data_IF_452716149521
#
_entry.id   IF_452716149521
#
_cell.length_a   1.000
_cell.length_b   1.000
_cell.length_c   1.000
_cell.angle_alpha   90.00
_cell.angle_beta   90.00
_cell.angle_gamma   90.00
#
_symmetry.space_group_name_H-M   'P 1'
#
loop_
_entity.id
_entity.type
_entity.pdbx_description
1 polymer ?
#
# COMPACT_ATOMS: atom_id res chain seq x y z
N UNK A 1 12.07 -11.02 2.80
CA UNK A 1 10.96 -11.59 4.06
C UNK A 1 10.35 -10.17 4.30
N UNK A 2 8.98 -9.77 4.04
CA UNK A 2 8.15 -8.95 3.38
C UNK A 2 7.23 -9.19 4.46
N UNK A 3 6.77 -10.04 5.13
CA UNK A 3 5.88 -10.64 6.31
C UNK A 3 6.13 -10.37 7.35
N UNK A 4 5.41 -9.28 8.36
CA UNK A 4 5.88 -9.35 9.87
C UNK A 4 5.17 -10.63 9.92
N UNK A 5 5.78 -11.27 11.26
CA UNK A 5 5.73 -12.82 11.52
C UNK A 5 4.60 -13.17 12.55
N UNK A 6 4.17 -11.45 12.97
CA UNK A 6 2.87 -11.33 13.39
C UNK A 6 1.43 -11.07 13.39
N UNK A 7 1.84 -10.72 11.97
CA UNK A 7 -0.19 -10.06 11.66
C UNK A 7 -0.97 -11.28 11.26
N UNK A 8 -2.19 -11.11 10.40
CA UNK A 8 -3.58 -11.81 10.30
C UNK A 8 -2.76 -12.18 8.96
N UNK A 9 -2.69 -11.60 8.70
CA UNK A 9 -2.15 -12.72 6.83
C UNK A 9 -1.05 -13.13 6.67
N UNK A 10 0.22 -12.91 7.38
CA UNK A 10 0.87 -13.34 7.85
C UNK A 10 1.22 -14.92 8.29
N UNK A 11 -0.07 -14.89 9.34
CA UNK A 11 -0.36 -16.23 9.88
C UNK A 11 -1.10 -17.45 9.00
N UNK A 12 -1.69 -16.43 8.19
CA UNK A 12 -2.83 -16.96 7.56
C UNK A 12 -2.38 -18.11 6.06
N UNK A 13 -1.24 -17.38 5.67
CA UNK A 13 -0.33 -17.39 4.29
C UNK A 13 0.87 -18.98 5.41
N UNK A 14 1.39 -19.00 6.22
CA UNK A 14 1.83 -19.83 7.20
C UNK A 14 0.74 -20.95 7.27
N UNK A 15 -0.39 -20.74 7.14
CA UNK A 15 -1.91 -22.10 7.60
C UNK A 15 -2.02 -22.21 5.89
N UNK A 16 -1.33 -22.08 4.88
CA UNK A 16 -1.63 -22.12 3.21
C UNK A 16 -3.33 -21.65 2.84
N UNK A 17 -3.60 -20.49 3.50
CA UNK A 17 -4.77 -20.51 3.94
C UNK A 17 -4.80 -18.92 3.16
N UNK A 18 -5.43 -18.81 2.01
CA UNK A 18 -5.86 -17.28 1.32
C UNK A 18 -6.02 -16.39 2.34
N UNK A 19 -5.57 -14.94 2.14
CA UNK A 19 -5.71 -13.93 3.06
C UNK A 19 -5.82 -12.61 2.29
N UNK A 20 -6.57 -11.93 2.82
CA UNK A 20 -6.49 -10.36 2.05
C UNK A 20 -6.74 -9.50 2.74
N UNK A 21 -5.95 -8.14 3.01
CA UNK A 21 -5.88 -7.46 3.65
C UNK A 21 -6.98 -6.38 2.85
N UNK A 22 -8.21 -5.42 3.06
CA UNK A 22 -8.46 -4.26 2.58
C UNK A 22 -8.58 -3.01 3.38
N UNK A 23 -7.61 -2.00 2.80
CA UNK A 23 -7.19 -0.88 3.24
C UNK A 23 -9.12 -0.11 3.02
N UNK A 24 -9.89 0.15 4.14
CA UNK A 24 -10.76 0.68 3.64
C UNK A 24 -11.26 2.69 3.75
N UNK A 25 -10.37 2.78 3.65
CA UNK A 25 -9.78 3.95 3.98
C UNK A 25 -9.42 4.88 5.20
N UNK A 26 -9.48 5.83 5.79
CA UNK A 26 -9.08 6.97 7.07
C UNK A 26 -10.52 6.87 7.74
N UNK A 27 -9.97 6.57 9.50
CA UNK A 27 -10.88 6.14 10.22
C UNK A 27 -12.00 7.44 10.20
N UNK A 28 -11.65 8.52 10.06
CA UNK A 28 -12.83 9.46 9.79
C UNK A 28 -13.47 9.37 8.62
N UNK A 29 -13.35 8.77 7.86
CA UNK A 29 -14.41 8.59 6.59
C UNK A 29 -15.69 7.52 6.68
N UNK A 30 -16.41 8.16 6.61
CA UNK A 30 -17.88 7.65 6.90
C UNK A 30 -18.18 6.50 5.98
N UNK A 31 -17.18 6.57 4.66
CA UNK A 31 -17.38 5.51 3.68
C UNK A 31 -16.69 3.95 3.90
N UNK A 32 -15.65 4.56 5.27
CA UNK A 32 -14.82 3.57 5.54
C UNK A 32 -15.98 2.26 6.15
N UNK A 33 -16.68 1.91 7.12
CA UNK A 33 -18.05 1.35 7.13
C UNK A 33 -17.95 0.26 5.85
N UNK A 34 -18.98 1.17 5.26
CA UNK A 34 -19.53 0.87 4.27
C UNK A 34 -19.01 -0.17 3.55
N UNK A 35 -17.04 0.07 3.21
CA UNK A 35 -16.44 -0.24 2.37
C UNK A 35 -16.01 -1.84 3.14
N UNK A 36 -15.98 -1.60 4.40
CA UNK A 36 -15.55 -2.79 5.06
C UNK A 36 -16.80 -3.71 5.58
N UNK A 37 -18.08 -3.25 5.60
CA UNK A 37 -19.69 -4.30 5.57
C UNK A 37 -19.41 -5.02 4.10
N UNK A 38 -19.41 -4.35 2.56
CA UNK A 38 -19.45 -4.57 1.63
C UNK A 38 -18.14 -5.66 1.34
N UNK A 39 -16.76 -5.57 2.11
CA UNK A 39 -15.93 -6.90 2.19
C UNK A 39 -16.16 -8.04 2.28
N UNK A 40 -16.98 -7.80 4.08
CA UNK A 40 -17.22 -8.68 4.53
C UNK A 40 -18.54 -9.86 3.86
N UNK A 41 -19.16 -9.10 3.07
CA UNK A 41 -20.23 -9.54 2.47
C UNK A 41 -19.55 -10.56 1.10
N UNK A 42 -18.69 -9.83 0.61
CA UNK A 42 -17.89 -10.59 -0.62
C UNK A 42 -17.20 -11.81 0.02
N UNK A 43 -16.64 -11.48 0.96
CA UNK A 43 -15.94 -12.88 1.45
C UNK A 43 -16.83 -14.15 1.84
N UNK A 44 -17.64 -13.52 2.53
CA UNK A 44 -19.22 -14.46 2.74
C UNK A 44 -19.54 -15.21 1.59
N UNK A 45 -19.61 -14.36 0.15
CA UNK A 45 -20.31 -15.13 -0.72
C UNK A 45 -19.01 -16.09 -1.38
N UNK A 46 -17.70 -15.75 -1.23
CA UNK A 46 -16.33 -16.09 -1.86
C UNK A 46 -16.69 -17.95 -0.93
N UNK A 47 -17.18 -17.52 0.31
CA UNK A 47 -16.84 -18.73 1.05
C UNK A 47 -18.05 -19.81 1.27
N UNK A 48 -18.99 -19.56 0.34
CA UNK A 48 -20.31 -20.05 0.15
C UNK A 48 -21.19 -19.73 1.40
N UNK A 49 -21.34 -18.41 1.87
CA UNK A 49 -22.03 -18.67 2.80
C UNK A 49 -23.20 -17.24 2.67
N UNK A 50 -23.65 -16.73 1.51
CA UNK A 50 -24.08 -16.16 0.73
C UNK A 50 -24.22 -15.93 -0.39
N UNK A 51 -25.32 -15.70 -1.09
CA UNK A 51 -25.63 -16.06 -2.25
C UNK A 51 -26.11 -14.36 -2.67
N UNK A 52 -26.45 -13.21 -1.63
CA UNK A 52 -26.49 -12.03 -2.01
C UNK A 52 -25.62 -11.46 -2.12
N UNK A 53 -25.11 -10.94 -3.11
CA UNK A 53 -24.47 -9.97 -3.25
C UNK A 53 -24.52 -9.02 -4.28
N UNK A 54 -24.63 -8.31 -4.59
CA UNK A 54 -24.80 -7.21 -5.63
C UNK A 54 -23.05 -6.66 -5.65
N UNK A 55 -22.59 -7.62 -7.00
CA UNK A 55 -20.95 -7.25 -7.26
C UNK A 55 -21.52 -5.74 -8.60
N UNK A 56 -21.03 -4.75 -8.33
CA UNK A 56 -20.75 -3.52 -9.42
C UNK A 56 -19.27 -4.38 -9.81
N UNK A 57 -19.09 -4.83 -11.32
CA UNK A 57 -17.85 -5.25 -11.72
C UNK A 57 -17.32 -3.71 -12.36
N UNK A 58 -16.25 -2.63 -11.02
CA UNK A 58 -15.10 -2.09 -11.58
C UNK A 58 -13.88 -2.34 -11.89
N UNK A 59 -13.71 -1.65 -13.81
CA UNK A 59 -12.02 -2.04 -13.38
C UNK A 59 -11.22 -1.61 -12.66
N UNK A 60 -10.52 -2.77 -12.07
CA UNK A 60 -9.32 -2.50 -10.90
C UNK A 60 -7.98 -2.80 -11.56
N UNK A 61 -7.64 -1.79 -10.62
CA UNK A 61 -5.71 -1.69 -11.51
C UNK A 61 -5.17 -2.41 -10.55
N UNK A 62 -4.53 -3.36 -10.96
CA UNK A 62 -3.95 -4.32 -10.55
C UNK A 62 -2.28 -3.96 -10.59
N UNK A 63 -1.83 -3.74 -9.04
CA UNK A 63 -0.55 -3.53 -8.80
C UNK A 63 0.30 -4.34 -8.19
N UNK A 64 2.08 -4.09 -8.57
CA UNK A 64 3.00 -5.52 -7.96
C UNK A 64 3.56 -4.60 -6.33
N UNK A 65 4.05 -4.65 -5.49
CA UNK A 65 4.25 -3.94 -4.51
C UNK A 65 6.06 -4.26 -4.71
N UNK A 66 6.97 -3.67 -5.19
CA UNK A 66 8.49 -4.58 -4.93
C UNK A 66 9.18 -4.20 -4.27
N UNK A 67 9.43 -3.65 -3.44
CA UNK A 67 10.31 -3.00 -2.99
C UNK A 67 9.61 -1.80 -1.38
N UNK A 68 10.25 -2.03 -0.41
CA UNK A 68 9.66 -1.19 0.65
C UNK A 68 10.58 -0.32 1.04
N UNK A 69 10.90 1.19 1.13
CA UNK A 69 12.33 1.89 1.56
C UNK A 69 11.75 2.64 3.31
N UNK A 70 13.26 2.14 3.84
CA UNK A 70 12.75 3.21 5.56
C UNK A 70 13.16 4.25 5.07
N UNK A 71 12.79 5.09 6.24
CA UNK A 71 13.13 6.31 6.20
C UNK A 71 14.69 6.42 6.35
N UNK A 72 16.09 7.05 6.27
CA UNK A 72 16.96 7.63 6.58
C UNK A 72 16.99 8.38 7.49
N UNK A 73 18.34 8.53 8.57
CA UNK A 73 18.44 9.66 9.30
C UNK A 73 18.32 11.31 8.41
N UNK A 74 18.15 12.01 8.87
CA UNK A 74 17.70 13.64 8.74
C UNK A 74 16.96 13.92 7.67
N UNK A 75 16.02 12.77 7.24
CA UNK A 75 15.14 13.01 5.92
C UNK A 75 13.84 13.31 6.10
N UNK A 76 13.57 13.95 4.81
CA UNK A 76 12.03 14.39 5.04
C UNK A 76 11.62 14.05 3.55
N UNK A 77 10.34 13.95 3.32
CA UNK A 77 9.91 14.20 1.50
C UNK A 77 9.79 15.28 1.39
N UNK A 78 10.46 15.33 -0.10
CA UNK A 78 10.30 16.52 -1.20
C UNK A 78 9.17 16.96 -1.29
N UNK A 79 7.90 16.34 -1.48
CA UNK A 79 6.80 17.06 -2.02
C UNK A 79 5.85 16.31 -0.92
N UNK A 80 4.67 16.67 -1.32
CA UNK A 80 3.20 16.04 -0.71
C UNK A 80 2.41 14.32 -1.64
N UNK A 81 2.96 13.29 -1.34
CA UNK A 81 3.10 12.55 -2.03
C UNK A 81 1.76 11.81 -1.08
N UNK A 82 0.85 11.62 -2.14
CA UNK A 82 -0.56 10.62 -1.48
C UNK A 82 0.04 9.19 -2.00
N UNK A 83 -1.23 8.21 -1.72
CA UNK A 83 -1.52 6.44 -2.05
C UNK A 83 -1.54 6.42 -3.69
N UNK A 84 -0.93 5.65 -3.63
CA UNK A 84 -0.95 5.76 -5.63
C UNK A 84 -0.13 6.91 -6.54
N UNK A 85 0.58 7.43 -6.20
CA UNK A 85 0.89 8.25 -6.76
C UNK A 85 2.07 7.87 -8.17
N UNK A 86 1.75 8.16 -8.77
CA UNK A 86 2.61 7.99 -10.13
C UNK A 86 4.09 8.77 -9.70
N UNK A 87 5.60 8.22 -10.04
CA UNK A 87 6.31 8.74 -10.51
C UNK A 87 7.51 8.03 -11.22
N UNK A 88 8.03 9.42 -12.45
CA UNK A 88 9.44 8.90 -13.12
C UNK A 88 10.53 8.42 -12.56
N UNK A 89 11.34 7.68 -13.23
CA UNK A 89 12.85 7.71 -13.00
C UNK A 89 13.04 8.88 -12.18
N UNK A 90 14.43 8.67 -11.30
CA UNK A 90 15.07 9.73 -10.90
C UNK A 90 14.47 11.02 -10.00
N UNK A 91 12.78 10.90 -10.05
CA UNK A 91 12.25 11.93 -9.15
C UNK A 91 12.92 11.95 -7.70
N UNK A 92 12.94 12.77 -7.18
CA UNK A 92 13.76 13.35 -6.04
C UNK A 92 12.50 12.90 -5.07
N UNK A 93 12.25 11.91 -4.29
CA UNK A 93 11.35 11.38 -3.13
C UNK A 93 11.95 11.79 -1.71
N UNK A 94 13.12 11.98 -0.94
CA UNK A 94 13.29 11.94 0.58
C UNK A 94 14.24 13.21 0.09
N UNK A 95 14.47 13.82 1.04
CA UNK A 95 16.17 14.90 1.03
C UNK A 95 16.30 14.92 2.66
N UNK A 96 18.03 15.37 2.68
CA UNK A 96 17.75 15.66 4.00
C UNK A 96 17.52 17.28 4.35
N UNK A 97 17.28 16.85 5.59
CA UNK A 97 16.22 18.50 6.31
C UNK A 97 17.53 19.32 6.51
N UNK A 98 18.89 19.12 7.07
CA UNK A 98 20.10 20.10 6.95
C UNK A 98 20.49 19.97 5.83
N UNK A 99 20.83 19.66 4.73
CA UNK A 99 22.00 20.15 3.54
C UNK A 99 20.92 20.14 2.68
N UNK A 100 19.60 19.62 2.37
CA UNK A 100 18.44 19.51 1.20
C UNK A 100 19.39 18.95 0.21
N UNK A 101 20.30 17.81 0.37
CA UNK A 101 20.81 16.69 -1.00
C UNK A 101 19.35 15.97 -1.03
N UNK A 102 19.54 15.30 -1.57
CA UNK A 102 18.67 14.59 -2.42
C UNK A 102 19.50 13.04 -1.93
N UNK A 103 18.63 12.52 -1.12
CA UNK A 103 18.83 10.86 -0.27
C UNK A 103 18.87 9.81 -1.23
N UNK A 104 17.34 9.92 -1.49
CA UNK A 104 16.70 8.96 -2.50
C UNK A 104 15.79 9.25 -3.30
N UNK A 105 16.04 8.51 -4.46
CA UNK A 105 15.54 9.07 -6.17
C UNK A 105 14.48 7.75 -6.24
N UNK A 106 13.60 7.62 -7.21
CA UNK A 106 12.93 7.03 -7.86
C UNK A 106 13.80 5.97 -9.07
N UNK A 107 13.92 4.45 -8.40
CA UNK A 107 15.27 4.08 -9.43
C UNK A 107 14.65 4.05 -10.74
N UNK A 108 13.20 3.76 -11.03
CA UNK A 108 12.33 3.69 -12.00
C UNK A 108 11.51 3.92 -12.55
N UNK A 109 9.97 4.14 -13.16
CA UNK A 109 8.94 4.92 -13.34
C UNK A 109 8.23 3.91 -12.43
N UNK A 110 7.59 4.44 -11.81
CA UNK A 110 7.07 3.41 -10.03
C UNK A 110 5.83 4.27 -10.00
N UNK A 111 5.04 3.47 -8.76
CA UNK A 111 3.38 4.04 -8.04
C UNK A 111 4.20 4.31 -6.44
N UNK A 112 3.67 4.90 -5.84
CA UNK A 112 4.47 5.06 -4.38
C UNK A 112 2.85 4.81 -3.90
N UNK A 113 3.59 3.36 -3.09
CA UNK A 113 2.23 2.97 -1.72
C UNK A 113 2.40 3.59 -0.47
N UNK A 114 1.27 3.69 0.49
CA UNK A 114 1.73 4.33 1.93
C UNK A 114 2.55 5.48 2.14
N UNK A 115 2.71 5.86 1.49
CA UNK A 115 3.79 7.50 1.70
C UNK A 115 3.21 7.30 3.56
N UNK A 116 4.39 7.91 4.38
CA UNK A 116 4.08 7.97 5.79
C UNK A 116 5.07 9.29 6.53
N UNK A 117 4.69 10.67 5.81
CA UNK A 117 5.16 11.59 6.00
C UNK A 117 5.42 11.79 7.60
N UNK A 118 5.10 11.30 8.69
CA UNK A 118 5.53 11.13 9.82
C UNK A 118 6.53 10.24 9.81
N UNK A 119 7.39 9.14 8.93
CA UNK A 119 7.96 8.13 9.59
C UNK A 119 9.11 8.78 9.77
N UNK A 120 9.88 8.10 11.47
CA UNK A 120 11.23 8.43 11.76
C UNK A 120 11.91 7.42 11.30
N UNK A 121 13.80 7.76 11.62
CA UNK A 121 14.35 6.63 10.86
C UNK A 121 14.30 5.55 11.55
N UNK A 122 14.98 4.51 10.31
CA UNK A 122 14.59 2.88 9.88
C UNK A 122 13.15 2.69 10.12
N UNK A 123 12.00 3.38 10.06
CA UNK A 123 10.75 2.82 9.82
C UNK A 123 10.48 3.05 8.13
N UNK A 124 9.69 2.03 7.91
CA UNK A 124 9.23 2.37 6.20
C UNK A 124 8.55 3.71 5.75
N UNK A 125 9.43 4.33 5.19
CA UNK A 125 8.59 5.65 4.64
C UNK A 125 7.91 5.15 3.38
N UNK A 126 8.12 4.29 2.12
CA UNK A 126 6.73 4.08 0.87
C UNK A 126 7.60 2.48 0.76
N UNK A 127 6.09 2.40 0.09
CA UNK A 127 6.84 1.38 -1.32
C UNK A 127 6.81 2.02 -2.60
N UNK A 128 7.74 1.30 -3.51
CA UNK A 128 7.53 1.05 -4.39
C UNK A 128 6.59 -0.08 -5.45
N UNK A 129 5.62 0.45 -5.97
CA UNK A 129 4.82 -0.57 -7.26
C UNK A 129 4.75 -0.58 -8.53
N UNK A 130 4.77 -1.52 -9.72
CA UNK A 130 4.52 -1.18 -10.94
C UNK A 130 3.41 -1.98 -11.06
N UNK A 131 2.69 -1.29 -11.95
CA UNK A 131 1.38 -1.51 -12.88
C UNK A 131 1.80 -3.34 -13.66
N UNK A 132 0.56 -4.13 -12.71
CA UNK A 132 1.00 -5.40 -13.90
C UNK A 132 -0.09 -5.41 -14.68
N UNK A 133 0.88 -5.45 -16.20
CA UNK A 133 -0.11 -5.78 -17.33
C UNK A 133 -0.85 -7.31 -16.80
N UNK A 134 -2.01 -6.98 -17.19
CA UNK A 134 -2.74 -8.74 -17.18
C UNK A 134 -2.96 -9.30 -17.99
N UNK A 135 -1.77 -10.31 -17.60
CA UNK A 135 -1.90 -11.68 -18.55
C UNK A 135 -3.01 -12.23 -18.81
#
# INVERSE_FOLDING_TARGET
DLFNDGDTSSYACKQNTPSVCVECGYNQDPMAAVIALKTTILGMKYLGLTDHVYINKKTTRHIHIKEGISMPEDAEFVGDFTNFTPVKKGTPLLQSKTTRNILVEAPYDCILVLPKKWATPGIEAFFYAIEKEDA
#
